data_IF_296323973327
#
_entry.id   IF_296323973327
#
_cell.length_a   1.000
_cell.length_b   1.000
_cell.length_c   1.000
_cell.angle_alpha   90.00
_cell.angle_beta   90.00
_cell.angle_gamma   90.00
#
_symmetry.space_group_name_H-M   'P 1'
#
loop_
_entity.id
_entity.type
_entity.pdbx_description
1 polymer ?
#
# COMPACT_ATOMS: atom_id res chain seq x y z
N UNK A 1 3.24 -44.51 -9.46
CA UNK A 1 3.97 -44.35 -10.32
C UNK A 1 3.85 -42.71 -10.44
N UNK A 2 4.45 -41.48 -10.20
CA UNK A 2 5.29 -40.14 -10.75
C UNK A 2 6.81 -39.99 -10.84
N UNK A 3 7.79 -40.02 -11.35
CA UNK A 3 8.92 -39.92 -11.16
C UNK A 3 8.59 -38.96 -12.86
N UNK A 4 9.72 -37.96 -12.44
CA UNK A 4 10.24 -37.06 -13.42
C UNK A 4 9.36 -36.04 -13.96
N UNK A 5 9.89 -34.83 -14.45
CA UNK A 5 11.41 -33.94 -14.06
C UNK A 5 11.08 -32.77 -14.91
N UNK A 6 11.64 -31.75 -14.33
CA UNK A 6 12.14 -30.94 -14.52
C UNK A 6 12.53 -29.90 -14.30
N UNK A 7 14.08 -29.95 -14.01
CA UNK A 7 15.45 -29.18 -13.31
C UNK A 7 15.86 -28.67 -14.64
N UNK A 8 16.22 -27.52 -14.93
CA UNK A 8 17.11 -26.76 -15.24
C UNK A 8 16.98 -25.22 -15.29
N UNK A 9 17.97 -24.03 -15.94
CA UNK A 9 19.04 -23.54 -14.28
C UNK A 9 18.40 -22.08 -14.51
N UNK A 10 18.60 -21.72 -13.06
CA UNK A 10 18.68 -20.22 -12.59
C UNK A 10 19.86 -19.62 -13.03
N UNK A 11 19.98 -19.34 -14.38
CA UNK A 11 21.30 -17.98 -15.02
C UNK A 11 21.38 -17.47 -14.19
N UNK A 12 22.85 -16.74 -13.32
CA UNK A 12 22.82 -15.98 -12.43
C UNK A 12 22.29 -14.46 -12.28
N UNK A 13 21.29 -14.28 -11.18
CA UNK A 13 21.98 -12.65 -10.68
C UNK A 13 22.71 -13.10 -9.12
N UNK A 14 23.63 -13.22 -9.16
CA UNK A 14 24.54 -13.20 -7.49
C UNK A 14 23.83 -11.60 -6.75
N UNK A 15 23.12 -12.16 -6.21
CA UNK A 15 22.58 -11.41 -4.89
C UNK A 15 23.08 -11.72 -3.45
N UNK A 16 24.91 -11.12 -3.30
CA UNK A 16 24.96 -11.44 -2.47
C UNK A 16 24.54 -11.23 -1.42
N UNK A 17 24.47 -11.72 -0.62
CA UNK A 17 23.54 -12.12 0.56
C UNK A 17 25.07 -11.97 1.49
N UNK A 18 25.63 -11.00 2.13
CA UNK A 18 26.95 -11.14 2.72
C UNK A 18 26.41 -11.81 4.24
N UNK A 19 27.52 -12.96 5.24
CA UNK A 19 26.76 -13.23 6.15
C UNK A 19 27.56 -12.98 6.93
N UNK A 20 26.62 -11.48 7.25
CA UNK A 20 27.21 -10.87 8.71
C UNK A 20 27.04 -12.59 10.16
N UNK A 21 27.74 -13.49 10.03
CA UNK A 21 28.16 -14.25 10.76
C UNK A 21 28.50 -13.78 12.07
N UNK A 22 27.79 -12.92 13.28
CA UNK A 22 27.49 -12.52 14.36
C UNK A 22 26.73 -13.17 15.23
N UNK A 23 27.17 -14.68 16.04
CA UNK A 23 26.72 -15.24 17.33
C UNK A 23 25.76 -14.36 17.61
N UNK A 24 24.58 -14.66 18.28
CA UNK A 24 24.20 -14.98 18.78
C UNK A 24 23.42 -16.50 18.88
N UNK A 25 23.44 -16.80 20.28
CA UNK A 25 22.88 -18.11 21.29
C UNK A 25 21.28 -19.03 20.44
N UNK A 26 21.97 -20.22 20.86
CA UNK A 26 20.37 -20.84 20.44
C UNK A 26 20.03 -21.50 22.04
N UNK A 27 19.34 -20.29 22.10
CA UNK A 27 17.91 -20.68 23.00
C UNK A 27 16.34 -19.64 22.76
N UNK A 28 15.63 -20.33 22.05
CA UNK A 28 14.31 -19.52 22.14
C UNK A 28 13.24 -20.67 21.37
N UNK A 29 12.98 -21.40 21.52
CA UNK A 29 11.77 -22.08 20.90
C UNK A 29 10.53 -21.39 21.28
N UNK A 30 10.55 -20.83 20.00
CA UNK A 30 9.26 -20.03 19.63
C UNK A 30 8.24 -20.90 19.32
N UNK A 31 7.52 -21.66 20.92
CA UNK A 31 6.28 -22.44 21.27
C UNK A 31 5.08 -21.35 20.92
N UNK A 32 5.12 -21.47 19.40
CA UNK A 32 2.86 -20.94 19.27
C UNK A 32 2.16 -21.81 20.16
N UNK A 33 2.58 -22.15 21.08
CA UNK A 33 0.92 -22.97 21.76
C UNK A 33 0.16 -21.50 22.08
N UNK A 34 -0.93 -21.76 21.01
CA UNK A 34 -2.43 -21.08 21.60
C UNK A 34 -2.70 -21.29 22.90
N UNK A 35 -2.50 -19.64 23.48
CA UNK A 35 -3.39 -19.19 24.75
C UNK A 35 -4.59 -18.69 24.10
N UNK A 36 -5.40 -18.96 24.33
CA UNK A 36 -6.71 -18.09 24.40
C UNK A 36 -6.79 -17.39 25.87
N UNK A 37 -6.18 -15.56 25.57
CA UNK A 37 -6.46 -15.27 26.90
C UNK A 37 -6.67 -14.01 26.39
N UNK A 38 -8.06 -13.37 26.38
CA UNK A 38 -7.64 -11.57 26.46
C UNK A 38 -7.43 -10.83 25.27
N UNK A 39 -8.16 -10.23 24.46
CA UNK A 39 -7.97 -8.77 24.13
C UNK A 39 -6.93 -7.96 24.33
N UNK A 40 -5.94 -7.96 23.95
CA UNK A 40 -4.80 -6.92 23.88
C UNK A 40 -5.42 -6.29 22.74
N UNK A 41 -6.31 -5.50 23.17
CA UNK A 41 -5.97 -4.16 22.41
C UNK A 41 -4.67 -3.33 22.48
N UNK A 42 -4.06 -4.04 21.15
CA UNK A 42 -3.10 -3.28 20.18
C UNK A 42 -3.74 -1.83 20.23
N UNK A 43 -3.63 -0.97 21.39
CA UNK A 43 -3.66 0.74 20.87
C UNK A 43 -2.46 0.92 21.11
N UNK A 44 -2.17 0.56 19.47
CA UNK A 44 -1.25 1.58 18.55
C UNK A 44 -1.45 2.82 18.98
N UNK A 45 -0.76 3.37 19.22
CA UNK A 45 -0.27 4.63 20.52
C UNK A 45 -0.04 5.73 18.80
N UNK A 46 -1.03 5.75 17.59
CA UNK A 46 -1.19 6.45 16.70
C UNK A 46 -1.02 8.10 17.31
N UNK A 47 0.38 8.54 17.54
CA UNK A 47 0.81 9.81 17.78
C UNK A 47 0.30 10.58 16.62
N UNK A 48 -0.93 11.15 16.64
CA UNK A 48 -0.99 11.93 15.43
C UNK A 48 0.22 13.25 15.72
N UNK A 49 0.86 13.46 15.25
CA UNK A 49 1.62 14.92 15.25
C UNK A 49 0.75 15.53 14.53
N UNK A 50 0.24 16.48 15.34
CA UNK A 50 -0.96 17.39 14.57
C UNK A 50 0.57 18.66 14.19
N UNK A 51 0.65 18.53 13.23
CA UNK A 51 1.78 20.05 12.38
C UNK A 51 0.94 21.21 13.24
N UNK A 52 1.67 22.40 13.02
CA UNK A 52 0.86 23.81 13.81
C UNK A 52 0.41 24.30 12.28
N UNK A 53 -1.06 24.17 12.16
CA UNK A 53 -1.92 24.78 11.39
C UNK A 53 -1.17 26.16 10.87
N UNK A 54 -0.15 26.27 9.86
CA UNK A 54 -0.03 27.84 9.54
C UNK A 54 -1.29 28.00 8.41
N UNK A 55 -1.32 29.59 8.81
CA UNK A 55 -2.41 30.22 7.66
C UNK A 55 -2.53 29.72 6.16
N UNK A 56 -3.57 29.44 5.55
CA UNK A 56 -3.09 28.66 4.09
C UNK A 56 -2.70 30.02 3.38
N UNK A 57 -1.97 30.06 2.92
CA UNK A 57 -1.04 31.24 1.58
C UNK A 57 -2.08 31.84 0.11
N UNK A 58 -2.11 32.56 0.40
CA UNK A 58 -3.27 33.55 -0.65
C UNK A 58 -2.19 33.27 -2.19
N UNK A 59 -2.98 32.49 -3.23
CA UNK A 59 -2.68 31.94 -4.10
C UNK A 59 -2.63 33.33 -4.89
N UNK A 60 -0.84 33.69 -5.84
CA UNK A 60 -0.97 34.52 -7.08
C UNK A 60 -2.57 34.75 -7.95
N UNK A 61 -2.56 35.07 -8.84
CA UNK A 61 -3.60 35.06 -9.58
C UNK A 61 -3.39 34.36 -11.28
N UNK A 62 -4.65 33.46 -10.76
CA UNK A 62 -4.21 32.16 -11.82
C UNK A 62 -5.22 32.62 -12.82
N UNK A 63 -5.35 31.56 -13.52
CA UNK A 63 -6.44 31.72 -15.23
C UNK A 63 -7.68 31.21 -14.52
N UNK A 64 -7.50 30.01 -13.95
CA UNK A 64 -8.61 29.12 -13.38
C UNK A 64 -8.22 28.08 -12.33
N UNK A 65 -9.17 28.12 -11.02
CA UNK A 65 -9.33 27.46 -9.97
C UNK A 65 -9.54 25.87 -9.99
N UNK A 66 -8.59 24.77 -10.53
CA UNK A 66 -9.36 23.67 -11.16
C UNK A 66 -8.07 22.38 -10.31
N UNK A 67 -8.66 21.52 -10.02
CA UNK A 67 -8.22 20.26 -9.26
C UNK A 67 -8.07 19.77 -10.74
N UNK A 68 -6.83 19.30 -10.97
CA UNK A 68 -6.56 18.31 -11.97
C UNK A 68 -6.82 16.99 -12.31
N UNK A 69 -6.63 16.39 -10.84
CA UNK A 69 -7.20 15.29 -10.80
C UNK A 69 -7.96 15.01 -9.53
N UNK A 70 -9.48 15.12 -9.98
CA UNK A 70 -10.85 15.31 -8.91
C UNK A 70 -11.24 14.16 -8.23
N UNK A 71 -10.75 12.75 -9.53
CA UNK A 71 -10.95 11.48 -8.98
C UNK A 71 -9.97 10.95 -8.08
N UNK A 72 -9.67 10.39 -6.90
CA UNK A 72 -8.96 9.90 -6.24
C UNK A 72 -8.81 8.57 -7.36
N UNK A 73 -7.45 8.25 -7.55
CA UNK A 73 -6.99 6.69 -7.94
C UNK A 73 -7.00 5.90 -7.27
N UNK A 74 -7.64 4.93 -8.01
CA UNK A 74 -8.37 3.34 -6.87
C UNK A 74 -7.14 2.97 -7.39
N UNK A 75 -6.41 2.77 -6.49
CA UNK A 75 -5.41 1.72 -6.80
C UNK A 75 -5.46 0.41 -6.77
N UNK A 76 -5.34 -0.45 -7.61
CA UNK A 76 -5.67 -2.12 -7.39
C UNK A 76 -4.96 -3.11 -6.54
N UNK A 77 -6.36 -3.38 -5.87
CA UNK A 77 -6.45 -3.77 -4.42
C UNK A 77 -5.15 -5.12 -4.28
N UNK A 78 -5.07 -5.81 -5.71
CA UNK A 78 -3.94 -7.00 -5.58
C UNK A 78 -2.45 -7.19 -5.32
N UNK A 79 -2.21 -5.47 -5.79
CA UNK A 79 -0.73 -4.86 -5.66
C UNK A 79 -0.34 -4.88 -3.87
N UNK A 80 -1.07 -4.99 -2.87
CA UNK A 80 -1.28 -4.90 -1.49
C UNK A 80 -0.96 -6.06 -1.06
N UNK A 81 -1.52 -7.11 -1.98
CA UNK A 81 -1.46 -9.20 -1.25
C UNK A 81 -0.19 -9.32 -2.44
N UNK A 82 -0.13 -8.87 -3.03
CA UNK A 82 1.31 -8.79 -3.92
C UNK A 82 2.28 -8.84 -3.34
N UNK A 83 2.39 -7.77 -2.73
CA UNK A 83 3.54 -7.15 -1.91
C UNK A 83 3.32 -8.15 -0.47
N UNK A 84 2.34 -8.31 0.12
CA UNK A 84 2.71 -9.16 1.43
C UNK A 84 3.23 -10.84 0.94
N UNK A 85 2.28 -11.55 -0.09
CA UNK A 85 3.43 -12.81 -0.56
C UNK A 85 4.67 -12.36 -0.66
N UNK A 86 5.18 -11.77 -1.13
CA UNK A 86 6.71 -11.33 -1.67
C UNK A 86 7.58 -11.39 -0.14
N UNK A 87 6.96 -10.48 0.90
CA UNK A 87 7.37 -10.18 2.31
C UNK A 87 7.74 -11.80 2.81
N UNK A 88 6.68 -12.63 2.65
CA UNK A 88 6.47 -13.76 3.16
C UNK A 88 7.16 -14.68 2.55
N UNK A 89 7.70 -14.73 1.04
CA UNK A 89 9.10 -15.58 0.67
C UNK A 89 9.95 -15.12 1.12
N UNK A 90 10.31 -14.08 1.38
CA UNK A 90 11.75 -13.39 1.50
C UNK A 90 11.77 -13.28 3.24
N UNK A 91 10.89 -13.85 4.03
CA UNK A 91 11.44 -13.88 5.79
C UNK A 91 10.99 -15.78 6.15
N UNK A 92 10.21 -16.58 5.22
CA UNK A 92 9.90 -17.61 5.53
C UNK A 92 10.44 -18.60 4.64
N UNK A 93 11.21 -18.02 3.16
CA UNK A 93 11.56 -18.92 2.24
C UNK A 93 10.27 -19.23 0.82
N UNK A 94 10.64 -19.62 0.04
CA UNK A 94 9.77 -19.64 -0.97
C UNK A 94 8.92 -21.17 -1.20
N UNK A 95 7.42 -20.61 -1.17
CA UNK A 95 6.44 -22.06 -1.73
C UNK A 95 6.61 -22.56 -0.07
N UNK A 96 6.61 -21.56 1.08
CA UNK A 96 6.29 -22.69 2.42
C UNK A 96 5.19 -22.65 2.93
N UNK A 97 4.84 -23.51 3.66
CA UNK A 97 3.14 -23.80 4.07
C UNK A 97 2.95 -22.24 4.51
N UNK A 98 3.70 -21.91 5.36
CA UNK A 98 3.51 -20.40 5.72
C UNK A 98 2.62 -19.47 5.22
N UNK A 99 3.15 -19.22 4.21
CA UNK A 99 2.35 -18.39 2.68
C UNK A 99 1.31 -18.61 1.74
N UNK A 100 0.64 -19.99 1.98
CA UNK A 100 -0.54 -20.47 1.54
C UNK A 100 -1.75 -19.58 1.75
N UNK A 101 -1.80 -18.88 2.69
CA UNK A 101 -2.28 -18.04 2.63
C UNK A 101 -2.62 -16.72 2.08
N UNK A 102 -1.65 -16.20 1.88
CA UNK A 102 -1.40 -14.87 1.36
C UNK A 102 -1.38 -15.66 -0.63
N UNK A 103 -1.10 -16.40 -0.63
CA UNK A 103 -1.02 -17.08 -2.06
C UNK A 103 -2.61 -17.16 -2.82
N UNK A 104 -2.92 -17.69 -1.60
CA UNK A 104 -4.35 -17.64 -1.51
C UNK A 104 -5.60 -16.74 -1.95
N UNK A 105 -5.15 -15.90 -1.00
CA UNK A 105 -5.90 -14.34 -1.04
C UNK A 105 -5.28 -13.41 -2.46
N UNK A 106 -3.96 -13.87 -2.72
CA UNK A 106 -3.88 -13.72 -4.26
C UNK A 106 -4.55 -13.66 -5.38
N UNK A 107 -5.07 -15.52 -5.46
CA UNK A 107 -5.42 -15.84 -6.05
C UNK A 107 -6.98 -15.49 -6.50
N UNK A 108 -7.77 -15.16 -4.97
CA UNK A 108 -9.16 -14.68 -5.09
C UNK A 108 -9.11 -13.33 -5.40
N UNK A 109 -8.25 -11.92 -5.10
CA UNK A 109 -8.09 -11.16 -5.25
C UNK A 109 -7.96 -11.01 -7.35
N UNK A 110 -7.51 -12.00 -8.13
CA UNK A 110 -6.91 -11.86 -9.19
C UNK A 110 -8.29 -12.63 -10.19
N UNK A 111 -9.17 -13.54 -9.42
CA UNK A 111 -10.24 -13.69 -10.29
C UNK A 111 -11.86 -12.95 -9.98
N UNK A 112 -11.58 -12.18 -8.59
CA UNK A 112 -12.53 -11.36 -8.49
C UNK A 112 -13.13 -9.86 -9.71
N UNK A 113 -13.86 -9.51 -9.84
CA UNK A 113 -13.89 -8.66 -11.40
C UNK A 113 -13.79 -7.20 -10.72
N UNK A 114 -13.53 -6.75 -11.69
CA UNK A 114 -13.09 -5.32 -11.44
C UNK A 114 -13.86 -4.31 -10.64
N UNK A 115 -13.61 -3.57 -9.78
CA UNK A 115 -14.64 -2.68 -9.20
C UNK A 115 -15.08 -1.29 -10.26
N UNK A 116 -16.68 -1.43 -9.84
CA UNK A 116 -17.16 -0.25 -10.73
C UNK A 116 -16.29 1.35 -10.67
N UNK A 117 -16.47 2.01 -11.83
CA UNK A 117 -15.59 3.35 -11.92
C UNK A 117 -16.24 4.07 -10.63
N UNK A 118 -15.42 4.97 -9.89
CA UNK A 118 -15.61 6.04 -8.98
C UNK A 118 -16.83 6.66 -9.53
N UNK A 119 -17.90 7.10 -9.00
CA UNK A 119 -18.48 8.29 -9.78
C UNK A 119 -17.91 9.78 -9.46
N UNK A 120 -18.12 10.84 -10.50
CA UNK A 120 -17.47 12.02 -11.09
C UNK A 120 -17.43 13.17 -10.03
N UNK A 121 -16.56 13.68 -10.00
CA UNK A 121 -16.43 14.58 -8.81
C UNK A 121 -17.10 15.96 -8.61
N UNK A 122 -17.61 16.64 -8.36
CA UNK A 122 -17.94 18.30 -8.80
C UNK A 122 -17.38 19.24 -8.29
N UNK A 123 -16.39 19.10 -7.63
CA UNK A 123 -15.05 19.65 -6.88
C UNK A 123 -14.77 21.14 -8.07
N UNK A 124 -15.10 20.33 -9.41
CA UNK A 124 -14.40 21.47 -10.19
C UNK A 124 -15.45 22.53 -10.92
N UNK A 125 -16.93 22.05 -10.54
CA UNK A 125 -18.01 23.09 -10.97
C UNK A 125 -18.20 24.18 -10.12
N UNK A 126 -18.19 23.78 -8.65
CA UNK A 126 -18.29 24.51 -7.47
C UNK A 126 -16.85 25.79 -7.14
N UNK A 127 -15.97 24.87 -7.37
CA UNK A 127 -14.52 25.78 -7.92
C UNK A 127 -14.83 27.14 -8.21
N UNK A 128 -14.99 26.65 -9.87
CA UNK A 128 -15.50 28.10 -10.78
C UNK A 128 -16.43 28.72 -10.60
N UNK A 129 -17.39 28.28 -9.72
CA UNK A 129 -18.54 29.40 -9.20
C UNK A 129 -17.91 30.39 -8.05
N UNK A 130 -17.19 29.71 -7.36
CA UNK A 130 -16.71 30.37 -6.45
C UNK A 130 -15.19 31.38 -6.01
N UNK A 131 -14.77 31.27 -7.65
CA UNK A 131 -13.52 31.55 -8.27
C UNK A 131 -13.38 33.07 -7.94
N UNK A 132 -14.48 33.90 -7.94
CA UNK A 132 -14.41 35.18 -7.90
C UNK A 132 -14.26 36.33 -6.34
N UNK A 133 -14.54 34.97 -5.68
CA UNK A 133 -14.64 35.12 -4.04
C UNK A 133 -13.64 34.71 -3.19
N UNK A 134 -13.03 33.86 -3.84
CA UNK A 134 -11.60 33.09 -2.87
C UNK A 134 -10.49 33.74 -3.29
N UNK A 135 -10.03 34.16 -4.23
CA UNK A 135 -9.04 34.75 -5.52
C UNK A 135 -9.56 36.19 -5.51
N UNK A 136 -8.73 37.44 -4.72
CA UNK A 136 -9.36 38.61 -4.79
C UNK A 136 -8.56 39.11 -5.47
N UNK A 137 -7.60 39.15 -6.49
CA UNK A 137 -6.97 39.55 -7.72
C UNK A 137 -7.24 38.76 -9.16
N UNK A 138 -8.53 37.95 -9.43
CA UNK A 138 -8.48 37.38 -10.46
C UNK A 138 -8.83 37.95 -11.78
N UNK A 139 -7.36 37.82 -12.49
CA UNK A 139 -7.71 38.68 -13.62
C UNK A 139 -8.59 37.59 -14.89
N UNK A 140 -9.82 37.98 -14.78
CA UNK A 140 -10.77 36.66 -15.66
C UNK A 140 -10.52 36.94 -17.12
N UNK A 141 -9.91 36.17 -17.68
CA UNK A 141 -10.05 35.67 -19.15
C UNK A 141 -11.28 35.15 -19.38
N UNK A 142 -11.88 36.42 -20.80
CA UNK A 142 -13.08 36.15 -21.14
C UNK A 142 -12.87 34.94 -22.31
#
# INVERSE_FOLDING_TARGET
MVRSQFSAPLRGNHFTFEPASRLIHPSRRVSIFQTNTRVATYLVASRSSAMPAAKPIRLPPVKSLRVRNARKKVENPCINVMNSVLACWASAGYNTAGCAALENALRTCMDAPLPAKAPTSSINYHLNRMYDRVIPNATRRK
#
